data_IF_242065499690
#
_entry.id   IF_242065499690
#
_cell.length_a   1.000
_cell.length_b   1.000
_cell.length_c   1.000
_cell.angle_alpha   90.00
_cell.angle_beta   90.00
_cell.angle_gamma   90.00
#
_symmetry.space_group_name_H-M   'P 1'
#
loop_
_entity.id
_entity.type
_entity.pdbx_description
1 polymer ?
#
# COMPACT_ATOMS: atom_id res chain seq x y z
N UNK A 1 -18.91 19.86 -4.88
CA UNK A 1 -18.42 19.54 -3.20
C UNK A 1 -19.12 18.43 -3.25
N UNK A 2 -18.67 17.37 -2.32
CA UNK A 2 -18.95 16.44 -2.23
C UNK A 2 -19.44 15.51 -3.41
N UNK A 3 -18.29 15.44 -4.50
CA UNK A 3 -18.09 14.14 -5.25
C UNK A 3 -18.17 13.21 -5.01
N UNK A 4 -17.26 13.26 -4.06
CA UNK A 4 -15.67 11.99 -3.58
C UNK A 4 -16.65 11.37 -2.57
N UNK A 5 -16.00 9.84 -2.36
CA UNK A 5 -16.28 9.21 -1.25
C UNK A 5 -15.57 8.44 -1.37
N UNK A 6 -15.48 8.18 0.48
CA UNK A 6 -14.51 7.07 1.29
C UNK A 6 -14.63 5.59 0.90
N UNK A 7 -14.21 5.01 0.95
CA UNK A 7 -14.43 3.62 0.90
C UNK A 7 -13.45 2.51 1.89
N UNK A 8 -13.85 2.32 2.71
CA UNK A 8 -12.99 1.71 3.48
C UNK A 8 -12.86 -0.12 3.47
N UNK A 9 -12.03 -0.37 3.67
CA UNK A 9 -12.15 -1.80 3.03
C UNK A 9 -11.66 -2.61 4.39
N UNK A 10 -11.65 -4.43 4.72
CA UNK A 10 -10.89 -4.59 5.81
C UNK A 10 -10.42 -5.83 4.98
N UNK A 11 -9.53 -6.08 4.38
CA UNK A 11 -9.16 -7.34 3.65
C UNK A 11 -8.84 -8.27 4.84
N UNK A 12 -8.44 -8.27 5.85
CA UNK A 12 -7.92 -9.80 7.09
C UNK A 12 -6.47 -9.64 7.10
N UNK A 13 -6.37 -10.72 6.77
CA UNK A 13 -5.06 -11.35 6.60
C UNK A 13 -4.74 -11.92 5.13
N UNK A 14 -4.15 -11.25 4.60
CA UNK A 14 -4.28 -11.02 2.96
C UNK A 14 -2.60 -11.45 2.31
N UNK A 15 -2.12 -12.76 1.63
CA UNK A 15 -0.78 -12.55 1.30
C UNK A 15 -0.83 -11.12 0.33
N UNK A 16 0.69 -10.63 0.43
CA UNK A 16 1.63 -9.49 0.39
C UNK A 16 1.26 -9.15 -1.64
N UNK A 17 1.52 -10.32 -2.20
CA UNK A 17 1.11 -9.93 -3.76
C UNK A 17 -0.03 -10.07 -4.22
N UNK A 18 -1.20 -10.73 -3.24
CA UNK A 18 -2.29 -10.58 -3.55
C UNK A 18 -2.64 -9.44 -3.34
N UNK A 19 -2.31 -8.76 -2.10
CA UNK A 19 -2.85 -7.12 -1.68
C UNK A 19 -2.03 -6.04 -2.88
N UNK A 20 -1.01 -6.31 -3.53
CA UNK A 20 -0.50 -5.77 -4.76
C UNK A 20 -1.14 -5.82 -5.68
N UNK A 21 -1.72 -6.78 -5.85
CA UNK A 21 -2.64 -6.98 -7.35
C UNK A 21 -3.99 -6.21 -7.28
N UNK A 22 -4.45 -6.08 -5.92
CA UNK A 22 -5.86 -5.38 -6.13
C UNK A 22 -5.68 -4.16 -5.77
N UNK A 23 -4.49 -3.75 -4.96
CA UNK A 23 -4.33 -2.19 -4.95
C UNK A 23 -4.27 -1.76 -6.28
N UNK A 24 -3.25 -2.26 -7.12
CA UNK A 24 -2.64 -1.71 -8.53
C UNK A 24 -4.67 -1.79 -9.40
N UNK A 25 -5.42 -2.95 -9.08
CA UNK A 25 -6.71 -2.69 -9.95
C UNK A 25 -7.48 -1.31 -9.43
N UNK A 26 -7.27 -1.37 -8.32
CA UNK A 26 -7.81 0.16 -7.45
C UNK A 26 -7.36 1.19 -8.21
N UNK A 27 -6.32 1.55 -7.89
CA UNK A 27 -5.26 2.96 -8.78
C UNK A 27 -5.50 2.86 -10.28
N UNK A 28 -5.22 1.69 -11.06
CA UNK A 28 -5.91 1.97 -12.77
C UNK A 28 -7.59 2.43 -12.70
N UNK A 29 -8.11 1.85 -11.72
CA UNK A 29 -9.48 2.49 -11.96
C UNK A 29 -10.11 3.65 -11.53
N UNK A 30 -8.80 4.41 -10.19
CA UNK A 30 -8.86 6.20 -10.16
C UNK A 30 -8.07 6.69 -11.92
N UNK A 31 -7.33 6.28 -12.33
CA UNK A 31 -6.59 6.59 -12.97
C UNK A 31 -7.30 6.77 -14.44
N UNK A 32 -8.13 6.01 -14.58
CA UNK A 32 -9.40 5.88 -15.60
C UNK A 32 -10.17 6.44 -15.82
N UNK A 33 -10.31 6.78 -14.08
CA UNK A 33 -12.11 7.94 -14.03
C UNK A 33 -11.05 9.14 -14.54
N UNK A 34 -10.23 9.96 -13.72
CA UNK A 34 -9.22 10.89 -13.96
C UNK A 34 -9.06 10.74 -15.83
N UNK A 35 -8.77 10.47 -16.19
CA UNK A 35 -8.53 9.99 -17.74
C UNK A 35 -9.57 10.63 -19.00
N UNK A 36 -11.26 9.82 -18.28
CA UNK A 36 -12.09 10.12 -18.64
C UNK A 36 -12.57 11.65 -18.49
N UNK A 37 -11.98 12.73 -17.71
CA UNK A 37 -12.88 13.54 -16.94
C UNK A 37 -13.53 13.64 -15.68
N UNK A 38 -13.36 12.11 -15.09
CA UNK A 38 -14.10 12.15 -13.87
C UNK A 38 -15.52 12.26 -13.90
N UNK A 39 -16.28 11.01 -14.82
CA UNK A 39 -17.72 10.75 -15.30
C UNK A 39 -18.02 10.42 -13.85
N UNK A 40 -17.57 9.65 -13.34
CA UNK A 40 -18.49 8.96 -11.80
C UNK A 40 -18.10 9.72 -11.04
N UNK A 41 -18.60 9.50 -9.82
CA UNK A 41 -18.18 10.24 -8.56
C UNK A 41 -16.44 9.40 -8.15
N UNK A 42 -15.44 10.56 -7.45
CA UNK A 42 -14.24 10.22 -6.96
C UNK A 42 -14.62 9.00 -5.50
N UNK A 43 -13.55 8.02 -6.09
CA UNK A 43 -14.22 7.00 -4.82
C UNK A 43 -12.51 6.74 -4.28
N UNK A 44 -12.01 7.60 -3.15
CA UNK A 44 -10.74 7.18 -2.55
C UNK A 44 -10.60 6.26 -1.39
N UNK A 45 -9.92 5.23 -1.20
CA UNK A 45 -9.98 4.13 -0.68
C UNK A 45 -8.95 4.07 0.46
N UNK A 46 -9.01 3.63 1.72
CA UNK A 46 -8.77 3.12 2.84
C UNK A 46 -8.97 2.38 2.82
N UNK A 47 -7.72 1.15 3.16
CA UNK A 47 -7.36 -0.21 3.51
C UNK A 47 -6.95 -0.97 4.21
N UNK A 48 -7.23 -1.83 5.15
CA UNK A 48 -6.58 -2.36 6.43
C UNK A 48 -6.76 -3.59 6.61
N UNK A 49 -5.31 -4.48 6.52
CA UNK A 49 -5.16 -5.76 6.09
C UNK A 49 -3.99 -6.13 7.66
N UNK A 50 -3.77 -7.15 7.32
CA UNK A 50 -2.48 -8.03 8.14
C UNK A 50 -1.63 -9.08 6.62
N UNK A 51 -0.49 -9.14 7.24
CA UNK A 51 0.20 -9.80 5.74
C UNK A 51 0.80 -11.17 6.50
N UNK A 52 0.50 -11.84 5.94
CA UNK A 52 1.49 -13.15 6.38
C UNK A 52 3.30 -13.00 6.71
N UNK A 53 4.03 -13.60 7.54
CA UNK A 53 5.54 -12.67 7.64
C UNK A 53 6.01 -12.89 5.49
N UNK A 54 6.23 -11.10 5.74
CA UNK A 54 6.71 -11.07 4.86
C UNK A 54 7.92 -9.74 4.62
N UNK A 55 8.97 -9.91 4.07
CA UNK A 55 10.40 -8.97 3.87
C UNK A 55 9.74 -8.29 2.25
N UNK A 56 9.99 -7.42 2.55
CA UNK A 56 9.92 -6.48 1.56
C UNK A 56 11.13 -5.34 1.45
N UNK A 57 11.83 -5.40 -0.08
CA UNK A 57 13.15 -4.31 0.05
C UNK A 57 12.71 -3.06 -1.05
N UNK A 58 13.39 -2.22 -0.23
CA UNK A 58 13.23 -0.87 -1.21
C UNK A 58 13.94 -0.68 -2.13
N UNK A 59 13.68 0.70 -2.79
CA UNK A 59 14.70 1.07 -4.20
C UNK A 59 15.83 1.28 -3.72
N UNK A 60 16.46 1.90 -2.49
CA UNK A 60 17.63 2.29 -1.69
C UNK A 60 18.18 1.41 -0.77
N UNK A 61 17.38 -0.33 -1.38
CA UNK A 61 18.19 -1.45 -0.40
C UNK A 61 18.88 -2.59 -1.07
N UNK A 62 19.91 -3.09 -0.15
CA UNK A 62 20.39 -3.98 -0.32
C UNK A 62 20.40 -5.52 -0.13
N UNK A 63 20.31 -6.47 -0.68
CA UNK A 63 20.02 -7.88 -0.63
C UNK A 63 20.94 -8.56 1.23
N UNK A 64 22.10 -7.71 1.03
CA UNK A 64 22.86 -7.97 2.38
C UNK A 64 22.45 -7.17 3.59
N UNK A 65 21.09 -6.69 3.26
CA UNK A 65 20.67 -6.28 4.52
C UNK A 65 19.35 -6.96 5.26
N UNK A 66 19.38 -8.00 4.22
CA UNK A 66 18.25 -9.22 4.23
C UNK A 66 19.24 -10.08 5.52
N UNK A 67 18.76 -9.93 6.77
CA UNK A 67 19.86 -10.78 7.63
C UNK A 67 19.41 -12.63 7.56
N UNK A 68 18.48 -13.52 6.67
CA UNK A 68 18.57 -14.50 6.93
C UNK A 68 18.31 -14.83 5.49
N UNK A 69 18.34 -16.06 4.51
CA UNK A 69 18.52 -16.90 3.08
C UNK A 69 17.48 -17.20 3.16
N UNK A 70 17.16 -17.79 1.67
CA UNK A 70 15.97 -18.09 1.71
C UNK A 70 15.24 -19.56 2.11
N UNK A 71 16.34 -20.16 2.86
CA UNK A 71 15.92 -21.31 3.47
C UNK A 71 15.36 -20.61 4.70
N UNK A 72 15.89 -20.49 5.93
CA UNK A 72 15.14 -19.56 6.86
C UNK A 72 13.80 -18.96 6.56
N UNK A 73 13.75 -18.47 5.80
CA UNK A 73 12.58 -17.49 5.02
C UNK A 73 11.64 -18.66 4.58
N UNK A 74 11.85 -20.01 4.23
CA UNK A 74 11.14 -20.83 3.99
C UNK A 74 10.11 -21.46 5.48
N UNK A 75 11.34 -21.64 5.96
CA UNK A 75 11.70 -22.87 7.40
C UNK A 75 10.69 -21.58 8.31
N UNK A 76 10.30 -20.14 8.17
CA UNK A 76 9.81 -19.54 9.07
C UNK A 76 8.50 -19.37 8.35
N UNK A 77 8.09 -19.57 6.82
CA UNK A 77 6.92 -19.38 6.21
C UNK A 77 7.15 -17.64 5.90
N UNK A 78 8.02 -17.63 5.15
CA UNK A 78 7.94 -15.88 5.16
C UNK A 78 8.68 -15.56 3.79
N UNK A 79 7.53 -14.32 2.85
CA UNK A 79 8.04 -14.40 1.76
C UNK A 79 9.07 -12.84 1.72
N UNK A 80 9.76 -12.62 0.48
CA UNK A 80 10.52 -11.85 0.39
C UNK A 80 10.04 -11.12 -1.32
N UNK A 81 9.95 -9.52 -1.69
CA UNK A 81 9.69 -8.95 -2.33
C UNK A 81 10.67 -8.18 -2.26
N UNK A 82 11.65 -7.68 -4.00
CA UNK A 82 11.87 -6.22 -4.20
C UNK A 82 10.83 -5.90 -5.08
N UNK A 83 10.70 -4.75 -4.42
CA UNK A 83 9.26 -3.57 -4.85
C UNK A 83 10.08 -1.97 -4.98
N UNK A 84 8.56 -1.24 -5.74
CA UNK A 84 9.70 0.09 -5.98
C UNK A 84 8.90 1.34 -5.03
N UNK A 85 8.86 0.98 -3.52
CA UNK A 85 8.86 2.07 -2.63
C UNK A 85 9.75 2.26 -2.15
N UNK A 86 10.81 3.68 -1.67
CA UNK A 86 11.50 4.46 -1.07
C UNK A 86 11.30 2.86 0.13
N UNK A 87 13.11 3.68 0.70
CA UNK A 87 13.49 2.91 1.77
C UNK A 87 14.53 1.36 1.61
N UNK A 88 14.63 1.03 2.46
CA UNK A 88 15.48 -0.16 2.29
C UNK A 88 14.66 -1.38 2.38
N UNK A 89 15.13 -2.15 3.50
CA UNK A 89 14.35 -3.55 3.83
C UNK A 89 13.02 -3.22 5.09
N UNK A 90 11.96 -3.27 4.70
CA UNK A 90 10.75 -3.44 6.04
C UNK A 90 10.24 -5.12 6.24
N UNK A 91 9.74 -5.52 7.32
CA UNK A 91 9.00 -6.36 7.65
C UNK A 91 7.53 -5.98 7.93
N UNK A 92 7.10 -7.05 7.25
CA UNK A 92 4.98 -7.19 7.67
C UNK A 92 5.21 -8.36 7.87
N UNK A 93 3.99 -8.79 9.44
CA UNK A 93 3.71 -10.06 9.91
C UNK A 93 2.52 -9.77 11.07
N UNK A 94 1.88 -11.42 11.35
CA UNK A 94 0.86 -10.98 11.92
C UNK A 94 0.80 -10.42 13.31
N UNK A 95 -0.33 -9.67 13.17
CA UNK A 95 -0.30 -8.83 14.33
C UNK A 95 0.12 -7.62 14.16
N UNK A 96 0.31 -7.53 13.22
CA UNK A 96 1.04 -5.85 12.58
C UNK A 96 -0.48 -5.15 11.49
N UNK A 97 -1.17 -4.33 11.45
CA UNK A 97 -1.97 -3.81 10.91
C UNK A 97 -1.27 -2.70 9.99
N UNK A 98 -1.73 -3.19 8.56
CA UNK A 98 -1.39 -2.19 7.40
C UNK A 98 -2.29 -1.49 6.96
N UNK A 99 -2.32 -0.21 6.42
CA UNK A 99 -3.00 0.68 6.27
C UNK A 99 -2.91 0.94 4.86
N UNK A 100 -3.18 0.93 3.62
CA UNK A 100 -3.04 1.38 2.51
C UNK A 100 -4.33 2.50 2.27
N UNK A 101 -3.50 3.44 1.46
CA UNK A 101 -4.15 4.88 0.83
C UNK A 101 -4.00 4.71 -0.48
N UNK A 102 -5.27 4.58 -1.22
CA UNK A 102 -5.47 4.84 -2.73
C UNK A 102 -6.64 5.83 -2.45
N UNK A 103 -5.95 7.68 -2.86
CA UNK A 103 -6.36 8.51 -2.84
C UNK A 103 -6.21 9.56 -4.35
N UNK A 104 -7.05 10.24 -4.61
CA UNK A 104 -6.95 10.90 -5.80
C UNK A 104 -6.24 12.42 -5.37
N UNK A 105 -5.32 13.05 -5.22
CA UNK A 105 -4.81 13.91 -4.81
C UNK A 105 -5.25 15.00 -5.51
N UNK A 106 -5.36 14.97 -6.89
CA UNK A 106 -5.84 16.15 -7.69
C UNK A 106 -7.18 16.86 -6.95
N UNK A 107 -7.88 15.83 -6.38
CA UNK A 107 -9.35 16.63 -6.02
C UNK A 107 -9.18 17.19 -4.01
N UNK A 108 -8.56 16.91 -3.47
CA UNK A 108 -8.13 16.87 -2.02
C UNK A 108 -6.86 18.37 -2.23
N UNK A 109 -5.67 17.91 -2.31
CA UNK A 109 -4.41 19.04 -2.83
C UNK A 109 -3.05 18.09 -2.86
N UNK A 110 -2.41 18.53 -3.86
CA UNK A 110 -1.15 18.19 -4.79
C UNK A 110 -0.25 17.89 -4.00
N UNK A 111 -0.13 18.60 -2.63
CA UNK A 111 0.95 18.74 -1.71
C UNK A 111 1.32 17.66 -1.05
N UNK A 112 2.66 16.57 -1.30
CA UNK A 112 2.66 15.62 -0.77
C UNK A 112 2.81 15.19 0.60
N UNK A 113 3.61 16.39 0.97
CA UNK A 113 4.28 16.71 2.29
C UNK A 113 2.95 16.90 3.16
N UNK A 114 2.17 18.22 2.31
CA UNK A 114 0.51 18.40 3.31
C UNK A 114 -0.04 16.97 3.68
N UNK A 115 -0.37 16.09 2.42
CA UNK A 115 -0.59 14.82 2.88
C UNK A 115 -0.74 14.05 3.68
N UNK A 116 1.02 13.85 3.53
CA UNK A 116 1.79 12.85 5.00
C UNK A 116 1.89 13.46 6.09
N UNK A 117 1.96 14.11 6.38
CA UNK A 117 1.90 15.13 8.01
C UNK A 117 0.30 15.28 8.12
N UNK A 118 -0.55 15.22 7.49
CA UNK A 118 -2.05 14.99 7.34
C UNK A 118 -2.37 13.93 8.42
N UNK A 119 -1.47 12.62 7.78
CA UNK A 119 -1.74 10.98 8.15
C UNK A 119 -1.32 11.21 10.19
N UNK A 120 0.08 11.75 9.49
CA UNK A 120 0.90 11.75 11.15
C UNK A 120 -0.14 12.44 12.07
N UNK A 121 -0.63 13.33 11.73
CA UNK A 121 -1.74 14.18 12.59
C UNK A 121 -3.02 13.62 13.40
N UNK A 122 -3.47 12.57 12.48
CA UNK A 122 -4.67 11.55 12.80
C UNK A 122 -4.21 10.32 13.83
N UNK A 123 -3.20 9.87 13.07
CA UNK A 123 -2.28 8.88 14.06
C UNK A 123 -1.59 9.22 15.76
#
# INVERSE_FOLDING_TARGET
MGKFQLKIHNWGSIDYKLAWDKQAEIQSELLENRANGYPNPIVHHLIFCEHPHVFTLGRSGKDTHLLVDDEKLKAIGASFYKINRGGDITYHGPGQIVGYLIFDLNEINTDVHWFVRSIEEII
#
